data_IF_755974578421
#
_entry.id   IF_755974578421
#
_cell.length_a   1.000
_cell.length_b   1.000
_cell.length_c   1.000
_cell.angle_alpha   90.00
_cell.angle_beta   90.00
_cell.angle_gamma   90.00
#
_symmetry.space_group_name_H-M   'P 1'
#
loop_
_entity.id
_entity.type
_entity.pdbx_description
1 polymer ?
#
# COMPACT_ATOMS: atom_id res chain seq x y z
N UNK A 1 18.18 0.29 -21.32
CA UNK A 1 17.82 1.10 -20.04
C UNK A 1 16.49 -0.22 -19.39
N UNK A 2 17.45 0.10 -18.17
CA UNK A 2 16.78 -0.29 -17.17
C UNK A 2 15.02 0.01 -17.01
N UNK A 3 14.08 -0.42 -16.92
CA UNK A 3 12.34 0.03 -17.01
C UNK A 3 12.86 0.25 -15.74
N UNK A 4 11.75 1.20 -15.07
CA UNK A 4 11.76 1.42 -13.79
C UNK A 4 10.56 0.46 -12.84
N UNK A 5 9.81 0.63 -13.84
CA UNK A 5 8.45 -0.86 -13.96
C UNK A 5 8.24 -0.96 -15.05
N UNK A 6 8.02 -2.42 -14.86
CA UNK A 6 7.30 -3.14 -16.57
C UNK A 6 5.80 -3.55 -16.35
N UNK A 7 4.73 -3.53 -17.14
CA UNK A 7 3.64 -3.62 -17.05
C UNK A 7 3.40 -4.98 -16.66
N UNK A 8 1.97 -5.44 -15.88
CA UNK A 8 2.15 -7.05 -15.32
C UNK A 8 0.59 -7.01 -16.04
N UNK A 9 -0.18 -6.08 -16.25
CA UNK A 9 -1.57 -6.18 -16.59
C UNK A 9 -1.41 -6.73 -18.52
N UNK A 10 -1.97 -7.90 -18.44
CA UNK A 10 -2.05 -8.71 -19.46
C UNK A 10 -3.55 -8.38 -20.33
N UNK A 11 -3.54 -9.30 -21.53
CA UNK A 11 -5.23 -8.86 -22.10
C UNK A 11 -6.06 -9.94 -21.71
N UNK A 12 -5.69 -11.38 -20.32
CA UNK A 12 -6.75 -11.70 -19.76
C UNK A 12 -7.23 -11.13 -18.80
N UNK A 13 -6.34 -10.31 -18.14
CA UNK A 13 -6.70 -8.94 -16.97
C UNK A 13 -8.39 -8.04 -17.05
N UNK A 14 -7.93 -7.67 -18.59
CA UNK A 14 -8.25 -7.16 -19.34
C UNK A 14 -9.85 -8.06 -19.25
N UNK A 15 -9.89 -8.93 -20.37
CA UNK A 15 -11.17 -9.76 -20.60
C UNK A 15 -12.02 -9.84 -19.63
N UNK A 16 -10.92 -10.35 -18.33
CA UNK A 16 -11.83 -10.45 -17.11
C UNK A 16 -12.28 -9.22 -16.55
N UNK A 17 -12.36 -7.85 -16.54
CA UNK A 17 -12.69 -7.38 -16.05
C UNK A 17 -14.00 -6.27 -17.18
N UNK A 18 -13.50 -6.84 -18.34
CA UNK A 18 -14.73 -6.22 -19.14
C UNK A 18 -15.67 -7.23 -19.07
N UNK A 19 -15.54 -8.49 -18.96
CA UNK A 19 -16.74 -9.94 -18.43
C UNK A 19 -17.37 -9.31 -16.88
N UNK A 20 -16.80 -8.82 -16.25
CA UNK A 20 -17.44 -8.18 -14.88
C UNK A 20 -18.03 -7.56 -14.94
N UNK A 21 -17.49 -5.93 -15.36
CA UNK A 21 -18.46 -5.35 -16.19
C UNK A 21 -20.01 -5.26 -16.56
N UNK A 22 -19.74 -6.36 -17.53
CA UNK A 22 -21.04 -6.57 -18.06
C UNK A 22 -22.05 -7.50 -18.35
N UNK A 23 -21.78 -7.58 -16.85
CA UNK A 23 -23.13 -8.35 -15.90
C UNK A 23 -24.30 -7.82 -16.47
N UNK A 24 -25.75 -8.68 -16.36
CA UNK A 24 -26.89 -7.87 -16.28
C UNK A 24 -27.13 -6.99 -15.21
N UNK A 25 -26.49 -7.47 -13.89
CA UNK A 25 -26.65 -6.28 -12.71
C UNK A 25 -25.52 -5.61 -12.93
N UNK A 26 -25.68 -4.06 -12.94
CA UNK A 26 -24.14 -3.60 -12.71
C UNK A 26 -23.34 -3.48 -11.93
N UNK A 27 -22.03 -4.03 -11.16
CA UNK A 27 -21.46 -4.65 -10.23
C UNK A 27 -21.38 -3.07 -9.62
N UNK A 28 -21.01 -3.54 -8.18
CA UNK A 28 -20.83 -2.22 -7.23
C UNK A 28 -19.44 -2.17 -7.57
N UNK A 29 -19.09 -0.58 -7.91
CA UNK A 29 -17.83 -0.42 -8.37
C UNK A 29 -16.84 0.19 -6.91
N UNK A 30 -17.49 0.67 -5.86
CA UNK A 30 -17.10 0.87 -4.79
C UNK A 30 -17.15 0.11 -3.84
N UNK A 31 -15.94 -0.13 -3.23
CA UNK A 31 -15.77 -1.27 -1.94
C UNK A 31 -17.08 -2.32 -1.84
N UNK A 32 -17.24 -2.96 -2.68
CA UNK A 32 -18.43 -4.15 -3.24
C UNK A 32 -17.49 -5.43 -2.86
N UNK A 33 -18.38 -6.63 -3.03
CA UNK A 33 -17.83 -8.15 -2.56
C UNK A 33 -16.34 -8.21 -3.13
N UNK A 34 -16.26 -7.90 -4.29
CA UNK A 34 -14.82 -8.36 -4.28
C UNK A 34 -13.44 -7.93 -3.45
N UNK A 35 -13.70 -6.57 -3.35
CA UNK A 35 -13.42 -5.80 -2.23
C UNK A 35 -12.99 -6.53 -1.00
N UNK A 36 -14.27 -6.61 -0.86
CA UNK A 36 -14.42 -7.93 0.60
C UNK A 36 -13.73 -9.46 0.61
N UNK A 37 -13.88 -9.87 -0.38
CA UNK A 37 -12.88 -11.10 -0.95
C UNK A 37 -11.30 -11.13 -0.88
N UNK A 38 -11.25 -9.93 -1.66
CA UNK A 38 -9.45 -9.66 -2.12
C UNK A 38 -9.17 -9.44 -0.23
N UNK A 39 -9.40 -8.62 0.35
CA UNK A 39 -9.68 -8.20 1.64
C UNK A 39 -8.86 -9.60 2.60
N UNK A 40 -10.22 -10.51 2.64
CA UNK A 40 -10.23 -11.96 3.23
C UNK A 40 -9.01 -12.82 2.71
N UNK A 41 -8.98 -13.28 1.48
CA UNK A 41 -7.95 -13.95 0.77
C UNK A 41 -6.71 -13.56 1.43
N UNK A 42 -6.44 -11.72 1.23
CA UNK A 42 -5.09 -11.44 1.56
C UNK A 42 -4.58 -11.67 3.06
N UNK A 43 -5.69 -11.14 3.66
CA UNK A 43 -5.20 -11.60 5.51
C UNK A 43 -5.36 -13.26 5.47
N UNK A 44 -5.69 -14.18 4.66
CA UNK A 44 -5.22 -15.15 5.28
C UNK A 44 -4.18 -16.02 4.61
N UNK A 45 -3.23 -14.92 3.47
CA UNK A 45 -1.85 -15.19 2.67
C UNK A 45 -0.98 -14.51 3.82
N UNK A 46 -1.15 -13.58 4.15
CA UNK A 46 -0.09 -12.84 4.92
C UNK A 46 -0.10 -13.10 6.69
N UNK A 47 -1.08 -14.19 6.98
CA UNK A 47 -1.50 -14.28 7.92
C UNK A 47 -1.72 -13.27 9.27
N UNK A 48 -2.20 -12.41 8.80
CA UNK A 48 -3.04 -11.58 9.40
C UNK A 48 -4.45 -11.03 10.16
N UNK A 49 -4.94 -11.00 10.95
CA UNK A 49 -6.67 -11.07 11.32
C UNK A 49 -7.29 -10.08 10.40
N UNK A 50 -6.67 -8.85 9.96
CA UNK A 50 -7.70 -8.12 8.98
C UNK A 50 -6.67 -7.45 7.99
N UNK A 51 -6.89 -6.92 6.37
CA UNK A 51 -6.87 -6.25 5.69
C UNK A 51 -7.68 -5.38 5.35
N UNK A 52 -7.17 -4.34 4.71
CA UNK A 52 -7.79 -3.22 4.54
C UNK A 52 -7.33 -2.65 3.16
N UNK A 53 -8.49 -2.96 1.86
CA UNK A 53 -8.10 -2.05 0.69
C UNK A 53 -7.85 -0.91 -0.17
N UNK A 54 -7.01 -0.06 -0.37
CA UNK A 54 -7.09 1.38 -0.54
C UNK A 54 -6.30 1.24 -1.93
N UNK A 55 -6.95 2.96 -2.52
CA UNK A 55 -6.78 3.22 -3.72
C UNK A 55 -5.00 3.01 -4.46
N UNK A 56 -4.29 3.22 -3.58
CA UNK A 56 -2.64 3.01 -3.70
C UNK A 56 -1.68 3.04 -2.39
N UNK A 57 -0.32 2.89 -2.46
CA UNK A 57 0.42 2.69 -2.03
C UNK A 57 0.69 4.17 -0.60
N UNK A 58 0.57 4.71 -1.77
CA UNK A 58 0.27 6.33 -0.54
C UNK A 58 -0.97 6.35 0.42
N UNK A 59 -1.77 6.03 0.04
CA UNK A 59 -3.20 5.92 0.94
C UNK A 59 -2.51 4.57 2.10
N UNK A 60 -2.01 3.87 1.82
CA UNK A 60 -1.99 2.54 2.52
C UNK A 60 -1.00 2.84 3.77
N UNK A 61 0.39 3.93 3.52
CA UNK A 61 1.24 4.22 4.51
C UNK A 61 0.36 5.24 5.16
N UNK A 62 -0.42 6.00 4.69
CA UNK A 62 -0.91 7.32 5.55
C UNK A 62 -1.77 6.84 6.39
N UNK A 63 -2.57 5.55 6.03
CA UNK A 63 -4.01 5.25 6.68
C UNK A 63 -2.81 4.68 8.06
N UNK A 64 -2.16 3.37 7.60
CA UNK A 64 -1.29 2.59 8.66
C UNK A 64 -0.61 3.44 9.98
N UNK A 65 -0.05 4.73 9.48
CA UNK A 65 0.70 5.63 10.61
C UNK A 65 -0.23 6.71 11.00
N UNK A 66 -1.82 6.61 10.36
CA UNK A 66 -2.69 7.67 11.30
C UNK A 66 -2.94 6.74 12.46
N UNK A 67 -3.56 5.14 11.76
CA UNK A 67 -3.31 4.25 12.38
C UNK A 67 -2.77 3.89 13.70
N UNK A 68 -1.26 3.92 13.37
CA UNK A 68 -0.88 3.57 14.61
C UNK A 68 -0.93 4.97 15.41
N UNK A 69 -0.52 6.38 14.85
CA UNK A 69 -0.73 7.05 15.93
C UNK A 69 -2.25 7.28 17.12
N UNK A 70 -2.85 6.76 16.07
CA UNK A 70 -4.70 6.59 16.99
C UNK A 70 -4.26 5.66 18.07
N UNK A 71 -3.74 4.39 18.13
CA UNK A 71 -3.24 3.79 18.90
C UNK A 71 -2.63 3.61 19.98
N UNK A 72 -2.15 4.72 20.27
CA UNK A 72 -1.12 5.33 21.25
C UNK A 72 -0.26 4.44 21.73
N UNK A 73 -0.18 3.27 20.98
CA UNK A 73 1.42 2.52 21.13
C UNK A 73 3.04 2.89 21.00
N UNK A 74 2.78 4.51 20.18
CA UNK A 74 3.75 5.52 20.17
C UNK A 74 4.42 6.19 20.88
N UNK A 75 5.52 6.09 21.65
CA UNK A 75 5.64 6.90 22.56
C UNK A 75 6.48 8.34 21.66
N UNK A 76 6.93 7.80 20.99
CA UNK A 76 8.09 8.98 19.99
C UNK A 76 6.92 9.22 18.69
N UNK A 77 7.05 10.86 18.05
CA UNK A 77 6.70 10.74 16.40
C UNK A 77 8.08 10.41 15.25
N UNK A 78 8.84 9.86 15.84
CA UNK A 78 9.97 9.55 14.71
C UNK A 78 9.87 8.14 14.42
N UNK A 79 10.37 8.21 13.41
CA UNK A 79 10.30 7.64 12.33
C UNK A 79 11.53 7.44 10.86
N UNK A 80 12.10 5.76 11.23
CA UNK A 80 13.06 5.86 9.98
C UNK A 80 12.30 5.62 9.05
N UNK A 81 13.32 6.27 7.56
CA UNK A 81 13.23 6.02 6.29
C UNK A 81 14.08 6.19 5.58
N UNK A 82 13.80 4.71 4.51
CA UNK A 82 15.61 4.73 3.62
C UNK A 82 15.67 6.01 2.83
N UNK A 83 16.55 6.24 2.63
CA UNK A 83 17.38 7.17 1.79
C UNK A 83 17.35 7.06 0.90
N UNK A 84 17.02 5.85 0.08
CA UNK A 84 16.61 5.86 -1.16
C UNK A 84 14.98 5.47 -1.47
N UNK A 85 14.45 6.16 -1.34
CA UNK A 85 12.76 5.75 -1.08
C UNK A 85 11.76 6.58 -2.38
N UNK A 86 10.35 6.27 -2.08
CA UNK A 86 9.28 7.00 -2.91
C UNK A 86 9.18 8.14 -2.02
N UNK A 87 8.63 9.62 -2.39
CA UNK A 87 8.91 10.57 -1.40
C UNK A 87 7.36 10.53 -0.62
N UNK A 88 6.73 9.82 -1.42
CA UNK A 88 5.60 9.59 -0.17
C UNK A 88 5.90 8.91 1.06
N UNK A 89 7.09 8.12 1.09
CA UNK A 89 7.54 7.67 2.51
C UNK A 89 8.33 8.79 3.79
N UNK A 90 8.93 10.04 2.74
CA UNK A 90 8.90 10.84 3.85
C UNK A 90 8.10 11.70 4.13
N UNK A 91 6.60 12.39 2.95
CA UNK A 91 6.37 13.58 2.95
C UNK A 91 4.69 13.19 3.95
N UNK A 92 4.47 11.51 3.75
CA UNK A 92 3.53 11.16 4.70
C UNK A 92 3.46 11.15 6.11
N UNK A 93 4.93 10.67 6.68
CA UNK A 93 5.37 11.06 8.11
C UNK A 93 4.60 12.41 8.41
N UNK A 94 5.72 13.49 7.46
CA UNK A 94 5.86 14.97 8.31
C UNK A 94 3.91 15.75 8.07
N UNK A 95 3.12 15.27 7.27
CA UNK A 95 1.93 15.24 7.20
C UNK A 95 0.72 15.05 8.36
N UNK A 96 1.64 13.81 8.56
CA UNK A 96 0.82 13.55 10.45
C UNK A 96 1.74 14.05 11.57
N UNK A 97 2.37 14.80 11.47
CA UNK A 97 3.36 15.73 12.66
C UNK A 97 4.27 14.71 13.31
N UNK A 98 4.96 13.74 12.18
CA UNK A 98 5.97 12.77 12.66
C UNK A 98 7.44 13.39 12.18
N UNK A 99 8.48 12.95 12.67
CA UNK A 99 9.44 13.30 12.24
C UNK A 99 10.68 12.12 11.56
N UNK A 100 10.33 12.11 10.10
CA UNK A 100 11.36 11.50 9.61
C UNK A 100 12.51 11.69 9.81
N UNK A 101 13.36 10.36 10.16
CA UNK A 101 14.75 10.24 10.22
C UNK A 101 15.14 9.50 9.21
N UNK A 102 16.31 10.50 7.75
CA UNK A 102 16.51 9.29 6.89
C UNK A 102 17.79 8.14 7.45
N UNK A 103 17.79 7.21 6.80
CA UNK A 103 18.47 6.00 7.10
C UNK A 103 19.30 5.55 5.71
N UNK A 104 21.05 5.85 5.70
CA UNK A 104 21.29 5.48 4.62
C UNK A 104 21.05 4.36 4.36
N UNK A 105 21.91 3.65 2.50
CA UNK A 105 21.22 2.45 2.05
C UNK A 105 22.96 1.82 1.79
N UNK A 106 23.23 0.82 2.11
CA UNK A 106 23.87 -0.26 1.79
C UNK A 106 24.34 -0.02 0.05
N UNK A 107 24.90 0.32 -0.81
CA UNK A 107 24.51 0.60 -2.35
C UNK A 107 24.84 -0.91 -3.24
N UNK A 108 25.26 -1.70 -2.36
CA UNK A 108 25.51 -3.37 -2.77
C UNK A 108 24.28 -4.04 -2.94
N UNK A 109 23.26 -3.71 -2.05
CA UNK A 109 22.44 -4.82 -1.30
C UNK A 109 21.03 -3.75 -1.30
N UNK A 110 20.67 -2.17 -1.33
CA UNK A 110 19.66 -2.12 -1.12
C UNK A 110 18.88 -2.01 0.04
N UNK A 111 19.96 -2.41 1.60
CA UNK A 111 19.25 -2.52 2.75
C UNK A 111 19.61 -1.23 3.56
N UNK A 112 18.44 -0.97 4.37
CA UNK A 112 18.88 0.54 5.07
C UNK A 112 19.69 -0.22 6.39
N UNK A 113 20.77 0.33 6.99
CA UNK A 113 21.87 -0.01 8.23
C UNK A 113 21.27 0.88 9.32
#
# INVERSE_FOLDING_TARGET
>A
MIKLVSDTIDRDDIDSLIKWLSQDEIPRLTKGDLTLELESKWSKKIGTKYSVYVNSGSSAILLSLAALLESGRIKNKKIIVPGLSWATDVSTPILLGMEPIMCDCILKIYLVI
#
